data_IF_924071561733
#
_entry.id   IF_924071561733
#
_cell.length_a   1.000
_cell.length_b   1.000
_cell.length_c   1.000
_cell.angle_alpha   90.00
_cell.angle_beta   90.00
_cell.angle_gamma   90.00
#
_symmetry.space_group_name_H-M   'P 1'
#
loop_
_entity.id
_entity.type
_entity.pdbx_description
1 polymer ?
#
# COMPACT_ATOMS: atom_id res chain seq x y z
N UNK A 1 28.51 -15.16 -53.05
CA UNK A 1 28.02 -13.98 -52.88
C UNK A 1 27.01 -14.60 -51.71
N UNK A 2 26.94 -14.46 -50.51
CA UNK A 2 26.16 -15.70 -49.55
C UNK A 2 25.50 -14.62 -49.29
N UNK A 3 23.65 -14.87 -49.33
CA UNK A 3 22.51 -14.34 -48.84
C UNK A 3 22.04 -14.51 -47.61
N UNK A 4 23.07 -14.81 -46.48
CA UNK A 4 22.29 -15.84 -45.18
C UNK A 4 22.94 -13.75 -44.01
N UNK A 5 23.89 -13.57 -44.51
CA UNK A 5 24.65 -12.52 -43.63
C UNK A 5 23.54 -11.73 -42.74
N UNK A 6 22.41 -10.81 -43.25
CA UNK A 6 21.18 -10.17 -42.58
C UNK A 6 20.77 -11.13 -41.68
N UNK A 7 20.68 -11.87 -41.49
CA UNK A 7 19.36 -13.00 -40.89
C UNK A 7 20.20 -13.59 -39.47
N UNK A 8 21.83 -14.26 -39.74
CA UNK A 8 22.22 -14.56 -38.99
C UNK A 8 22.78 -13.23 -37.98
N UNK A 9 22.68 -11.94 -38.26
CA UNK A 9 23.09 -10.70 -37.58
C UNK A 9 22.01 -10.42 -36.85
N UNK A 10 20.17 -10.71 -36.95
CA UNK A 10 19.45 -10.48 -36.57
C UNK A 10 19.36 -11.59 -35.82
N UNK A 11 19.62 -12.59 -35.63
CA UNK A 11 19.60 -13.49 -34.62
C UNK A 11 20.58 -13.59 -33.26
N UNK A 12 21.73 -13.05 -33.55
CA UNK A 12 22.48 -12.43 -32.67
C UNK A 12 22.33 -11.45 -31.86
N UNK A 13 21.26 -10.88 -32.22
CA UNK A 13 20.96 -9.12 -31.49
C UNK A 13 19.67 -9.97 -30.87
N UNK A 14 18.94 -11.33 -30.82
CA UNK A 14 18.00 -12.04 -29.54
C UNK A 14 18.74 -12.00 -28.50
N UNK A 15 18.57 -11.38 -27.64
CA UNK A 15 19.08 -11.63 -26.42
C UNK A 15 17.55 -12.53 -25.99
N UNK A 16 18.37 -13.85 -25.39
CA UNK A 16 16.70 -14.79 -24.65
C UNK A 16 16.64 -13.95 -23.21
N UNK A 17 15.78 -13.36 -23.17
CA UNK A 17 15.15 -13.22 -21.93
C UNK A 17 14.23 -14.00 -21.10
N UNK A 18 14.99 -14.73 -20.97
CA UNK A 18 14.38 -16.43 -19.63
C UNK A 18 14.75 -16.03 -18.66
N UNK A 19 13.81 -15.07 -18.21
CA UNK A 19 13.59 -14.70 -16.74
C UNK A 19 12.71 -15.81 -16.17
N UNK A 20 12.27 -16.90 -16.78
CA UNK A 20 11.20 -17.53 -16.31
C UNK A 20 11.62 -18.82 -14.97
N UNK A 21 12.65 -19.21 -15.22
CA UNK A 21 13.57 -19.68 -13.75
C UNK A 21 13.24 -19.03 -12.37
N UNK A 22 13.54 -18.16 -12.60
CA UNK A 22 14.22 -16.66 -11.26
C UNK A 22 12.93 -16.48 -10.74
N UNK A 23 11.93 -16.38 -12.04
CA UNK A 23 10.50 -15.39 -11.50
C UNK A 23 9.82 -16.66 -11.02
N UNK A 24 10.06 -18.00 -11.13
CA UNK A 24 9.30 -19.04 -10.69
C UNK A 24 9.97 -19.61 -9.28
N UNK A 25 11.15 -19.38 -9.14
CA UNK A 25 11.40 -19.67 -7.73
C UNK A 25 11.36 -18.44 -6.71
N UNK A 26 11.79 -17.09 -6.96
CA UNK A 26 11.00 -15.98 -6.35
C UNK A 26 9.47 -16.28 -6.10
N UNK A 27 8.47 -16.31 -6.96
CA UNK A 27 6.89 -16.89 -6.63
C UNK A 27 6.93 -18.12 -6.12
N UNK A 28 7.62 -18.97 -5.84
CA UNK A 28 7.51 -20.09 -4.86
C UNK A 28 7.72 -19.37 -3.41
N UNK A 29 8.97 -18.83 -2.91
CA UNK A 29 9.40 -18.20 -1.70
C UNK A 29 8.38 -17.63 -1.55
N UNK A 30 8.17 -16.73 -1.96
CA UNK A 30 6.79 -15.65 -1.41
C UNK A 30 5.47 -15.87 -1.05
N UNK A 31 5.27 -17.43 -1.87
CA UNK A 31 3.88 -18.08 -1.68
C UNK A 31 4.30 -18.85 -0.33
N UNK A 32 5.60 -19.10 0.09
CA UNK A 32 5.80 -20.20 1.57
C UNK A 32 5.58 -18.93 2.88
N UNK A 33 6.25 -17.75 2.41
CA UNK A 33 5.98 -16.77 3.49
C UNK A 33 4.66 -16.28 3.81
N UNK A 34 4.37 -15.90 2.82
CA UNK A 34 2.72 -15.98 2.92
C UNK A 34 1.85 -16.61 3.35
N UNK A 35 2.11 -17.70 3.04
CA UNK A 35 1.42 -19.12 4.00
C UNK A 35 1.69 -18.99 5.08
N UNK A 36 2.94 -19.40 5.62
CA UNK A 36 3.56 -19.04 7.03
C UNK A 36 3.03 -18.01 7.97
N UNK A 37 3.20 -16.86 7.25
CA UNK A 37 2.89 -15.71 8.44
C UNK A 37 0.95 -15.76 8.25
N UNK A 38 0.00 -16.23 7.02
CA UNK A 38 -1.20 -16.55 7.50
C UNK A 38 -1.21 -17.71 8.45
N UNK A 39 -0.78 -18.91 8.24
CA UNK A 39 -0.33 -20.07 9.47
C UNK A 39 -0.52 -19.40 11.47
N UNK A 40 0.84 -18.65 11.22
CA UNK A 40 0.70 -17.69 12.16
C UNK A 40 0.28 -17.29 12.81
N UNK A 41 -0.57 -16.28 11.73
CA UNK A 41 -1.64 -15.39 12.56
C UNK A 41 -2.78 -15.74 12.72
N UNK A 42 -3.01 -16.47 12.36
CA UNK A 42 -4.16 -17.85 12.80
C UNK A 42 -4.14 -18.07 14.21
N UNK A 43 -2.97 -18.94 14.14
CA UNK A 43 -2.37 -19.33 15.84
C UNK A 43 -2.12 -18.67 16.34
N UNK A 44 -1.68 -17.03 16.74
CA UNK A 44 -1.89 -16.31 17.10
C UNK A 44 -2.98 -15.78 17.76
N UNK A 45 -3.95 -15.44 16.77
CA UNK A 45 -5.63 -15.09 17.44
C UNK A 45 -6.15 -16.01 18.30
N UNK A 46 -5.58 -17.61 17.83
CA UNK A 46 -6.36 -18.87 17.85
C UNK A 46 -5.92 -18.65 19.73
N UNK A 47 -5.07 -18.93 20.08
CA UNK A 47 -3.71 -19.00 20.96
C UNK A 47 -4.34 -17.88 21.67
N UNK A 48 -4.18 -16.54 22.01
CA UNK A 48 -4.23 -15.28 22.24
C UNK A 48 -5.55 -15.46 22.51
N UNK A 49 -6.91 -15.49 21.97
CA UNK A 49 -8.32 -15.94 22.68
C UNK A 49 -8.13 -16.98 23.63
N UNK A 50 -7.99 -18.03 23.18
CA UNK A 50 -7.59 -19.27 24.10
C UNK A 50 -7.29 -18.94 25.24
N UNK A 51 -6.12 -18.05 25.78
CA UNK A 51 -5.03 -18.14 26.75
C UNK A 51 -6.05 -16.62 27.51
N UNK A 52 -6.56 -16.09 27.14
CA UNK A 52 -6.87 -14.68 27.74
C UNK A 52 -5.76 -13.65 27.49
N UNK A 53 -4.88 -13.85 26.65
CA UNK A 53 -3.66 -12.76 26.37
C UNK A 53 -4.24 -11.52 25.18
N UNK A 54 -3.92 -10.24 25.68
CA UNK A 54 -4.29 -9.56 24.99
C UNK A 54 -3.22 -8.66 23.82
N UNK A 55 -2.26 -8.77 24.87
CA UNK A 55 -0.63 -9.03 23.59
C UNK A 55 -0.57 -9.73 22.67
N UNK A 56 -0.83 -11.08 22.58
CA UNK A 56 -0.85 -11.91 21.75
C UNK A 56 -1.92 -11.81 20.67
N UNK A 57 -2.87 -11.59 21.12
CA UNK A 57 -4.28 -11.00 20.82
C UNK A 57 -3.88 -10.03 19.39
N UNK A 58 -3.15 -9.25 20.00
CA UNK A 58 -2.79 -7.30 19.38
C UNK A 58 -1.77 -7.79 18.51
N UNK A 59 -1.02 -8.56 18.46
CA UNK A 59 0.15 -9.08 17.98
C UNK A 59 -0.39 -9.89 16.74
N UNK A 60 -1.31 -11.01 16.42
CA UNK A 60 -1.94 -11.80 15.84
C UNK A 60 -3.29 -10.34 14.82
N UNK A 61 -3.86 -9.81 15.40
CA UNK A 61 -4.43 -8.69 14.70
C UNK A 61 -3.31 -7.39 13.79
N UNK A 62 -2.53 -7.81 14.29
CA UNK A 62 -1.81 -6.73 13.53
C UNK A 62 -1.26 -7.45 12.31
N UNK A 63 -1.00 -8.73 12.48
CA UNK A 63 -0.78 -9.27 11.22
C UNK A 63 -1.91 -9.62 10.15
N UNK A 64 -2.63 -9.95 11.22
CA UNK A 64 -4.22 -9.99 10.25
C UNK A 64 -4.84 -8.48 9.52
N UNK A 65 -3.96 -7.26 9.83
CA UNK A 65 -3.87 -6.32 9.35
C UNK A 65 -3.43 -6.02 7.79
N UNK A 66 -2.42 -6.49 7.60
CA UNK A 66 -1.51 -6.61 6.16
C UNK A 66 -2.24 -7.73 5.91
N UNK A 67 -2.34 -9.32 5.97
CA UNK A 67 -2.81 -10.18 5.07
C UNK A 67 -4.53 -9.74 4.44
N UNK A 68 -5.29 -8.98 5.54
CA UNK A 68 -6.75 -8.37 4.71
C UNK A 68 -6.61 -7.22 4.31
N UNK A 69 -5.80 -6.26 4.13
CA UNK A 69 -5.33 -5.49 3.10
C UNK A 69 -4.94 -6.16 1.68
N UNK A 70 -3.78 -6.75 1.72
CA UNK A 70 -4.02 -7.58 0.42
C UNK A 70 -5.11 -8.96 0.03
N UNK A 71 -5.37 -9.40 0.71
CA UNK A 71 -6.85 -10.08 0.26
C UNK A 71 -7.40 -9.12 -0.30
N UNK A 72 -8.39 -7.91 0.62
CA UNK A 72 -9.19 -6.44 -0.30
C UNK A 72 -8.62 -6.32 -1.83
N UNK A 73 -7.23 -6.11 -1.29
CA UNK A 73 -6.93 -5.39 -2.95
C UNK A 73 -6.81 -6.77 -4.16
N UNK A 74 -6.50 -7.62 -3.94
CA UNK A 74 -6.46 -8.88 -5.01
C UNK A 74 -7.98 -8.92 -5.68
N UNK A 75 -9.00 -8.87 -4.50
CA UNK A 75 -10.42 -8.87 -4.83
C UNK A 75 -10.79 -7.92 -5.68
N UNK A 76 -10.45 -6.57 -5.48
CA UNK A 76 -10.49 -5.35 -6.20
C UNK A 76 -10.04 -5.18 -7.44
N UNK A 77 -8.70 -5.89 -7.42
CA UNK A 77 -7.83 -5.99 -8.88
C UNK A 77 -9.01 -6.93 -10.10
N UNK A 78 -9.33 -8.17 -8.90
CA UNK A 78 -10.30 -8.79 -10.12
C UNK A 78 -11.45 -8.48 -10.36
N UNK A 79 -12.38 -8.20 -9.47
CA UNK A 79 -12.95 -6.99 -9.76
C UNK A 79 -13.16 -6.10 -10.62
N UNK A 80 -11.88 -5.20 -10.73
CA UNK A 80 -11.81 -4.31 -11.85
C UNK A 80 -11.27 -5.06 -12.56
N UNK A 81 -10.80 -5.89 -12.84
CA UNK A 81 -10.44 -6.64 -14.10
C UNK A 81 -11.67 -7.10 -14.96
N UNK A 82 -12.68 -7.45 -13.90
CA UNK A 82 -13.59 -8.28 -14.90
C UNK A 82 -14.63 -7.30 -15.54
N UNK A 83 -14.80 -6.48 -15.05
CA UNK A 83 -15.18 -5.07 -15.04
C UNK A 83 -14.87 -4.01 -15.96
N UNK A 84 -13.53 -3.95 -16.67
CA UNK A 84 -12.87 -3.10 -16.79
C UNK A 84 -13.64 -2.48 -18.35
N UNK A 85 -14.63 -3.11 -19.22
CA UNK A 85 -15.02 -3.01 -20.20
C UNK A 85 -16.83 -2.76 -20.17
N UNK A 86 -17.22 -2.58 -18.77
CA UNK A 86 -18.41 -2.27 -18.62
C UNK A 86 -19.14 -0.75 -18.77
N UNK A 87 -19.65 -0.55 -19.74
CA UNK A 87 -20.44 0.93 -20.00
C UNK A 87 -21.12 0.99 -18.33
N UNK A 88 -21.18 0.48 -17.15
CA UNK A 88 -21.95 0.79 -16.10
C UNK A 88 -20.88 1.67 -15.21
N UNK A 89 -19.53 2.01 -15.24
CA UNK A 89 -18.54 2.66 -14.93
C UNK A 89 -17.75 3.80 -16.24
N UNK A 90 -18.60 4.70 -15.85
CA UNK A 90 -18.38 6.19 -16.46
C UNK A 90 -16.55 6.35 -16.54
N UNK A 91 -16.23 6.40 -15.34
CA UNK A 91 -14.75 6.87 -15.33
C UNK A 91 -13.84 5.37 -15.31
N UNK A 92 -14.51 4.30 -15.56
CA UNK A 92 -13.94 2.59 -15.46
C UNK A 92 -13.98 2.79 -13.77
N UNK A 93 -13.36 1.11 -13.61
CA UNK A 93 -13.50 0.54 -12.38
C UNK A 93 -12.48 1.36 -11.39
N UNK A 94 -11.08 2.00 -11.66
CA UNK A 94 -10.10 2.22 -10.78
C UNK A 94 -10.29 2.92 -9.09
N UNK A 95 -11.91 2.93 -9.22
CA UNK A 95 -12.40 3.80 -7.72
C UNK A 95 -12.62 2.31 -6.84
N UNK A 96 -12.18 1.25 -7.20
CA UNK A 96 -12.53 0.35 -6.70
C UNK A 96 -12.09 -0.54 -5.33
N UNK A 97 -10.33 0.10 -5.82
CA UNK A 97 -9.24 0.21 -5.19
C UNK A 97 -9.47 1.09 -3.98
N UNK A 98 -9.90 2.00 -4.42
CA UNK A 98 -10.07 2.97 -3.29
C UNK A 98 -11.26 2.55 -1.72
N UNK A 99 -12.61 1.83 -3.00
CA UNK A 99 -13.22 1.55 -1.91
C UNK A 99 -13.02 0.44 -1.08
N UNK A 100 -12.10 -0.55 -1.50
CA UNK A 100 -11.53 -1.66 -1.34
C UNK A 100 -10.61 -1.62 0.29
N UNK A 101 -9.89 -0.40 0.01
CA UNK A 101 -9.06 0.33 1.00
C UNK A 101 -9.36 0.55 2.46
N UNK A 102 -10.96 1.49 1.68
CA UNK A 102 -11.86 1.90 2.63
C UNK A 102 -12.58 1.49 4.03
N UNK A 103 -13.07 0.09 2.71
CA UNK A 103 -13.48 -0.90 3.71
C UNK A 103 -12.60 -1.51 4.63
N UNK A 104 -11.43 -2.16 4.38
CA UNK A 104 -10.30 -2.53 5.39
C UNK A 104 -10.30 -1.26 6.11
N UNK A 105 -9.80 -0.14 6.40
CA UNK A 105 -9.26 0.42 7.19
C UNK A 105 -10.69 1.05 7.92
N UNK A 106 -11.41 0.69 7.54
CA UNK A 106 -12.76 0.74 8.71
C UNK A 106 -13.16 -0.26 9.83
N UNK A 107 -12.55 -1.71 8.94
CA UNK A 107 -13.04 -2.76 10.21
C UNK A 107 -11.56 -3.28 10.52
N UNK A 108 -10.68 -2.68 10.09
CA UNK A 108 -9.48 -2.35 11.09
C UNK A 108 -9.68 -0.95 12.32
N UNK A 109 -10.23 -0.12 11.86
CA UNK A 109 -10.76 1.00 13.08
C UNK A 109 -11.63 0.19 13.88
N UNK A 110 -12.25 -0.54 13.43
CA UNK A 110 -13.37 -1.33 14.56
C UNK A 110 -12.75 -2.55 15.01
N UNK A 111 -12.13 -3.01 14.92
CA UNK A 111 -10.93 -3.50 15.75
C UNK A 111 -9.93 -3.09 17.01
N UNK A 112 -9.31 -2.09 16.37
CA UNK A 112 -8.76 -1.70 17.35
C UNK A 112 -9.19 -0.91 18.42
N UNK A 113 -10.76 -0.91 17.76
CA UNK A 113 -11.81 0.25 19.30
C UNK A 113 -11.91 -0.86 20.09
N UNK A 114 -12.11 -2.41 19.66
CA UNK A 114 -12.46 -3.38 20.24
C UNK A 114 -11.71 -3.73 21.52
N UNK A 115 -10.48 -3.61 20.60
CA UNK A 115 -9.07 -3.82 21.40
C UNK A 115 -9.03 -3.19 22.60
N UNK A 116 -9.12 -1.92 22.05
CA UNK A 116 -8.86 -0.76 23.44
C UNK A 116 -9.72 -0.94 24.53
N UNK A 117 -11.18 -1.07 24.22
CA UNK A 117 -12.21 -1.76 24.97
C UNK A 117 -11.76 -2.39 25.88
N UNK A 118 -11.55 -3.69 25.47
CA UNK A 118 -11.15 -4.91 25.91
C UNK A 118 -9.92 -4.71 27.39
N UNK A 119 -8.99 -3.96 26.42
CA UNK A 119 -8.15 -3.93 27.54
C UNK A 119 -8.45 -2.84 28.30
N UNK A 120 -8.56 -1.82 28.50
CA UNK A 120 -9.09 -0.97 29.54
C UNK A 120 -9.86 -1.65 30.60
N UNK A 121 -11.16 -2.95 30.17
CA UNK A 121 -11.72 -3.85 30.82
C UNK A 121 -11.01 -4.27 31.78
N UNK A 122 -9.83 -5.01 31.34
CA UNK A 122 -9.11 -6.04 31.07
C UNK A 122 -8.27 -5.37 32.69
N UNK A 123 -7.41 -4.04 31.90
CA UNK A 123 -7.18 -3.32 33.62
C UNK A 123 -8.05 -3.04 34.89
N UNK A 124 -8.74 -3.13 34.71
CA UNK A 124 -9.88 -2.44 35.88
C UNK A 124 -10.43 -3.76 36.22
N UNK A 125 -10.34 -5.11 35.72
CA UNK A 125 -10.84 -6.39 36.11
C UNK A 125 -10.11 -7.77 35.70
N UNK A 126 -8.98 -7.99 36.30
CA UNK A 126 -7.83 -8.82 35.60
C UNK A 126 -8.25 -10.20 35.55
N UNK A 127 -8.13 -10.90 34.47
CA UNK A 127 -8.46 -12.01 34.37
C UNK A 127 -7.34 -13.21 34.22
N UNK A 128 -7.08 -14.39 34.38
CA UNK A 128 -5.90 -15.21 34.44
C UNK A 128 -5.18 -15.58 32.95
N UNK A 129 -4.32 -15.28 32.69
CA UNK A 129 -3.38 -15.29 31.39
C UNK A 129 -2.23 -16.61 31.51
N UNK A 130 -3.30 -18.30 30.71
CA UNK A 130 -2.57 -18.97 30.59
C UNK A 130 -1.01 -18.60 29.52
N UNK A 131 0.21 -18.37 30.59
CA UNK A 131 1.47 -17.95 30.38
C UNK A 131 1.98 -18.86 29.70
N UNK A 132 1.79 -20.22 29.97
CA UNK A 132 2.65 -21.45 29.40
C UNK A 132 2.61 -22.19 28.19
N UNK A 133 0.92 -21.22 28.06
CA UNK A 133 0.08 -21.69 26.30
C UNK A 133 0.62 -20.48 25.55
N UNK A 134 0.31 -19.00 26.01
CA UNK A 134 0.64 -18.20 25.42
C UNK A 134 2.37 -17.79 24.84
N UNK A 135 3.26 -17.83 25.86
CA UNK A 135 4.53 -17.97 25.46
C UNK A 135 5.21 -18.38 24.28
N UNK A 136 5.09 -19.78 24.54
CA UNK A 136 5.52 -20.51 23.24
C UNK A 136 5.18 -20.07 21.64
N UNK A 137 4.03 -19.44 21.54
CA UNK A 137 3.60 -19.10 20.51
C UNK A 137 4.10 -18.06 20.16
N UNK A 138 4.40 -16.94 20.81
CA UNK A 138 4.70 -15.24 20.84
C UNK A 138 6.28 -15.56 20.13
N UNK A 139 6.84 -16.60 21.07
CA UNK A 139 8.30 -16.79 20.99
C UNK A 139 8.00 -17.56 19.47
N UNK A 140 7.36 -18.22 18.97
CA UNK A 140 7.54 -18.74 17.74
C UNK A 140 6.91 -17.41 16.31
N UNK A 141 5.84 -16.57 16.69
CA UNK A 141 5.61 -15.74 16.32
C UNK A 141 6.88 -15.05 15.80
N UNK A 142 7.61 -14.61 16.27
CA UNK A 142 8.78 -13.82 16.60
C UNK A 142 9.91 -14.52 15.54
N UNK A 143 9.89 -15.48 15.89
CA UNK A 143 11.18 -16.46 15.00
C UNK A 143 10.50 -16.63 13.70
N UNK A 144 9.57 -16.62 13.47
CA UNK A 144 8.69 -16.64 11.45
C UNK A 144 8.94 -15.48 11.24
N UNK A 145 8.55 -14.31 11.82
CA UNK A 145 8.99 -12.87 11.48
C UNK A 145 10.02 -12.74 11.24
N UNK A 146 11.24 -13.38 11.69
CA UNK A 146 12.78 -12.85 11.65
C UNK A 146 13.00 -13.54 10.38
N UNK A 147 12.77 -15.31 10.33
CA UNK A 147 13.07 -15.89 9.14
C UNK A 147 12.38 -15.37 8.29
N UNK A 148 11.01 -14.69 8.15
CA UNK A 148 10.40 -14.08 6.93
C UNK A 148 11.24 -13.69 5.83
N UNK A 149 11.57 -12.28 7.42
CA UNK A 149 12.83 -11.48 7.14
C UNK A 149 14.00 -11.46 6.00
N UNK A 150 14.36 -12.90 6.97
CA UNK A 150 16.24 -13.42 6.36
C UNK A 150 15.65 -14.20 4.54
N UNK A 151 14.28 -14.36 4.30
CA UNK A 151 14.20 -15.01 3.04
C UNK A 151 14.02 -13.89 2.07
N UNK A 152 13.42 -13.07 2.47
CA UNK A 152 13.12 -11.79 1.49
C UNK A 152 14.43 -10.73 0.85
N UNK A 153 15.35 -10.84 2.10
CA UNK A 153 16.59 -10.12 2.13
C UNK A 153 17.25 -10.81 1.43
N UNK A 154 17.78 -12.21 1.07
CA UNK A 154 18.73 -13.08 0.65
C UNK A 154 18.65 -13.28 -1.09
N UNK A 155 17.38 -12.42 -1.59
CA UNK A 155 17.66 -12.26 -2.97
C UNK A 155 18.12 -10.94 -3.76
N UNK A 156 18.70 -10.23 -2.83
CA UNK A 156 19.79 -8.65 -3.17
C UNK A 156 20.87 -8.57 -3.50
N UNK A 157 21.59 -9.70 -2.97
CA UNK A 157 23.02 -10.15 -2.99
C UNK A 157 23.63 -10.73 -4.53
N UNK A 158 22.44 -10.74 -5.29
CA UNK A 158 23.36 -11.17 -6.57
C UNK A 158 22.98 -10.44 -7.93
N UNK A 159 22.75 -8.85 -8.14
CA UNK A 159 22.69 -8.06 -8.79
C UNK A 159 23.37 -6.91 -8.58
N UNK A 160 25.13 -6.75 -8.29
CA UNK A 160 25.94 -5.79 -9.03
C UNK A 160 26.49 -6.53 -10.21
N UNK A 161 26.15 -6.50 -11.25
CA UNK A 161 26.75 -6.33 -12.47
C UNK A 161 26.59 -5.44 -13.79
N UNK A 162 26.85 -4.15 -13.76
CA UNK A 162 25.85 -3.66 -15.40
C UNK A 162 25.49 -2.39 -15.61
N UNK A 163 26.34 -1.24 -15.40
CA UNK A 163 25.76 0.13 -15.16
C UNK A 163 24.54 0.62 -16.00
N UNK A 164 23.16 0.95 -15.18
CA UNK A 164 23.07 2.62 -15.95
C UNK A 164 22.60 3.26 -14.58
N UNK A 165 22.98 4.64 -14.81
CA UNK A 165 22.54 5.62 -13.79
C UNK A 165 21.28 6.25 -14.32
N UNK A 166 20.11 5.88 -13.45
CA UNK A 166 19.01 6.89 -13.49
C UNK A 166 17.86 6.22 -12.79
N UNK A 167 17.93 5.17 -12.21
CA UNK A 167 16.53 4.73 -11.71
C UNK A 167 16.63 4.49 -9.73
N UNK A 168 17.72 4.76 -9.15
CA UNK A 168 18.35 4.41 -7.43
C UNK A 168 17.63 5.70 -7.37
N UNK A 169 16.14 6.36 -7.19
CA UNK A 169 15.64 6.76 -5.86
C UNK A 169 14.22 6.44 -5.67
N UNK A 170 13.79 5.82 -6.64
CA UNK A 170 12.85 4.74 -6.18
C UNK A 170 12.75 3.79 -5.28
N UNK A 171 13.51 2.99 -5.64
CA UNK A 171 13.57 1.42 -5.25
C UNK A 171 14.81 1.32 -3.76
N UNK A 172 15.00 2.81 -3.71
CA UNK A 172 16.12 2.91 -2.19
C UNK A 172 14.70 3.36 -0.92
N UNK A 173 13.45 3.89 -1.54
CA UNK A 173 12.56 4.01 -0.47
C UNK A 173 11.34 3.42 -0.47
N UNK A 174 11.62 2.35 -1.34
CA UNK A 174 10.58 0.86 -1.28
C UNK A 174 10.82 0.00 -0.03
N UNK A 175 12.68 -0.08 -0.09
CA UNK A 175 13.75 -1.36 0.66
C UNK A 175 13.55 -0.63 2.47
N UNK A 176 13.38 0.74 2.37
CA UNK A 176 13.73 1.22 3.31
C UNK A 176 11.95 0.95 4.15
N UNK A 177 11.14 1.50 3.38
CA UNK A 177 9.75 0.92 3.65
C UNK A 177 9.76 -0.62 4.35
N UNK A 178 10.17 -0.95 3.45
CA UNK A 178 9.91 -2.45 3.82
C UNK A 178 10.64 -2.46 5.18
N UNK A 179 11.87 -2.44 5.16
CA UNK A 179 13.00 -2.75 7.05
C UNK A 179 12.07 -1.88 7.86
N UNK A 180 11.80 -1.16 7.51
CA UNK A 180 10.97 -0.66 8.96
C UNK A 180 9.46 -1.12 8.92
N UNK A 181 8.76 -1.48 8.30
CA UNK A 181 7.72 -2.45 8.65
C UNK A 181 8.29 -3.58 9.28
N UNK A 182 9.22 -4.45 8.65
CA UNK A 182 9.48 -5.19 9.23
C UNK A 182 10.06 -5.30 10.55
N UNK A 183 10.92 -4.42 10.97
CA UNK A 183 11.34 -3.93 12.34
C UNK A 183 10.22 -3.37 13.53
N UNK A 184 9.06 -2.93 12.75
CA UNK A 184 8.00 -2.67 13.68
C UNK A 184 7.33 -4.17 13.96
N UNK A 185 7.30 -5.41 12.80
CA UNK A 185 6.65 -6.30 13.45
C UNK A 185 7.48 -6.95 14.99
N UNK A 186 8.34 -7.01 14.41
CA UNK A 186 9.78 -7.53 15.21
C UNK A 186 9.61 -7.13 16.39
N UNK A 187 9.84 -6.01 16.74
CA UNK A 187 9.31 -4.68 18.13
C UNK A 187 8.23 -5.28 18.60
N UNK A 188 6.87 -5.42 17.87
CA UNK A 188 5.36 -5.69 18.52
C UNK A 188 5.49 -6.96 19.00
N UNK A 189 6.13 -8.26 18.14
CA UNK A 189 6.05 -9.57 18.89
C UNK A 189 7.25 -9.29 20.24
N UNK A 190 8.50 -9.00 20.58
CA UNK A 190 9.31 -8.74 21.30
C UNK A 190 8.84 -8.12 22.82
N UNK A 191 7.95 -6.83 22.28
CA UNK A 191 6.82 -6.33 23.46
C UNK A 191 6.23 -7.15 23.54
N UNK A 192 5.11 -7.98 22.94
CA UNK A 192 4.19 -9.16 23.37
C UNK A 192 5.03 -10.06 24.28
N UNK A 193 6.14 -11.05 23.98
CA UNK A 193 7.17 -11.68 24.88
C UNK A 193 7.44 -10.57 26.45
N UNK A 194 7.83 -9.85 25.83
CA UNK A 194 8.64 -9.21 27.47
C UNK A 194 7.08 -9.06 28.17
N UNK A 195 6.05 -8.62 28.20
CA UNK A 195 4.99 -8.55 28.60
C UNK A 195 4.23 -10.02 29.42
N UNK A 196 4.12 -10.17 28.24
CA UNK A 196 3.98 -12.19 29.18
C UNK A 196 4.94 -12.76 30.12
N UNK A 197 6.80 -12.46 29.80
CA UNK A 197 7.37 -12.83 30.85
C UNK A 197 7.06 -12.37 31.70
N UNK A 198 6.84 -10.55 32.02
CA UNK A 198 7.49 -9.97 33.20
C UNK A 198 5.36 -10.12 33.64
N UNK A 199 4.18 -10.86 33.43
CA UNK A 199 3.34 -11.64 33.70
C UNK A 199 3.66 -12.63 34.54
N UNK A 200 4.10 -13.43 34.04
CA UNK A 200 4.59 -15.26 34.69
C UNK A 200 5.79 -15.60 35.40
N UNK A 201 6.34 -14.34 35.48
CA UNK A 201 7.73 -13.49 36.16
C UNK A 201 7.65 -13.23 37.71
N UNK A 202 7.44 -12.35 37.42
CA UNK A 202 6.89 -11.37 38.34
C UNK A 202 5.20 -10.74 38.87
N UNK A 203 4.59 -11.70 38.41
CA UNK A 203 3.31 -11.15 38.32
C UNK A 203 2.69 -10.05 38.02
N UNK A 204 2.99 -9.07 37.25
CA UNK A 204 2.71 -8.03 36.19
C UNK A 204 1.84 -7.95 35.47
N UNK A 205 0.66 -8.78 35.29
CA UNK A 205 -0.73 -9.08 34.11
C UNK A 205 -1.15 -8.03 33.95
N UNK A 206 -1.00 -6.51 34.23
CA UNK A 206 -1.38 -5.81 34.06
C UNK A 206 -0.49 -5.39 32.52
N UNK A 207 0.63 -5.79 32.34
CA UNK A 207 1.38 -5.17 31.28
C UNK A 207 0.84 -6.20 29.84
N UNK A 208 0.29 -7.61 29.94
CA UNK A 208 -0.45 -7.91 28.56
C UNK A 208 -1.42 -6.58 28.21
N UNK A 209 -2.57 -6.05 29.24
CA UNK A 209 -3.20 -5.15 28.73
C UNK A 209 -2.86 -3.96 27.93
N UNK A 210 -1.90 -3.36 28.81
CA UNK A 210 -0.96 -2.12 28.18
C UNK A 210 -0.36 -2.39 27.02
N UNK A 211 0.04 -3.97 26.50
CA UNK A 211 0.54 -4.04 24.90
C UNK A 211 -0.95 -4.15 24.43
N UNK A 212 -2.42 -4.86 24.72
CA UNK A 212 -3.16 -4.66 23.95
C UNK A 212 -3.86 -2.94 23.72
N UNK A 213 -3.54 -1.84 24.61
CA UNK A 213 -3.80 -0.66 24.46
C UNK A 213 -2.77 -0.77 23.17
N UNK A 214 -1.42 -0.83 23.59
CA UNK A 214 -0.70 0.04 22.45
C UNK A 214 -0.69 -0.57 21.23
N UNK A 215 -0.95 -1.77 21.14
CA UNK A 215 -1.67 -2.76 19.89
C UNK A 215 -2.67 -1.99 19.24
N UNK A 216 -3.82 -1.60 19.78
CA UNK A 216 -5.03 -1.07 19.60
C UNK A 216 -4.42 0.85 19.12
N UNK A 217 -4.08 1.30 19.61
CA UNK A 217 -3.85 2.63 19.12
C UNK A 217 -3.09 2.53 17.94
N UNK A 218 -1.74 1.81 17.98
CA UNK A 218 -1.17 1.68 16.84
C UNK A 218 -1.81 1.73 15.40
N UNK A 219 -2.86 0.03 15.41
CA UNK A 219 -4.05 -0.48 14.60
C UNK A 219 -4.95 0.83 14.16
N UNK A 220 -5.35 1.89 15.31
CA UNK A 220 -6.30 2.81 15.07
C UNK A 220 -5.30 4.13 14.38
N UNK A 221 -4.20 4.52 14.70
CA UNK A 221 -3.50 5.40 13.49
C UNK A 221 -3.17 5.21 12.31
N UNK A 222 -3.09 3.62 12.12
CA UNK A 222 -2.70 3.36 10.97
C UNK A 222 -4.29 3.20 9.92
N UNK A 223 -4.97 2.59 10.62
CA UNK A 223 -6.79 2.62 10.30
C UNK A 223 -7.20 4.31 10.08
N UNK A 224 -6.58 4.95 10.53
CA UNK A 224 -7.50 6.73 10.26
C UNK A 224 -6.16 6.96 8.95
N UNK A 225 -5.37 6.67 8.79
CA UNK A 225 -4.34 7.22 8.39
C UNK A 225 -4.69 6.70 6.59
N UNK A 226 -5.21 5.34 6.37
CA UNK A 226 -5.72 4.46 5.53
C UNK A 226 -6.88 5.11 4.82
N UNK A 227 -7.76 5.12 6.00
CA UNK A 227 -9.49 5.63 5.75
C UNK A 227 -9.22 7.10 4.86
N UNK A 228 -8.06 8.10 5.52
CA UNK A 228 -8.38 9.37 5.02
C UNK A 228 -7.83 8.78 3.92
N UNK A 229 -6.67 8.76 3.77
CA UNK A 229 -6.33 8.49 1.95
C UNK A 229 -7.42 8.05 1.24
N UNK A 230 -8.21 6.97 1.18
CA UNK A 230 -8.98 6.35 0.46
C UNK A 230 -10.04 7.21 0.33
N UNK A 231 -10.51 7.48 1.51
CA UNK A 231 -11.31 8.79 1.60
C UNK A 231 -11.28 9.75 0.55
N UNK A 232 -10.39 10.32 0.74
CA UNK A 232 -9.56 11.32 -0.06
C UNK A 232 -9.81 11.32 -1.85
N UNK A 233 -9.15 9.84 -1.83
CA UNK A 233 -9.68 8.96 -3.51
C UNK A 233 -11.19 9.33 -3.91
N UNK A 234 -12.11 8.46 -2.99
CA UNK A 234 -13.47 8.55 -3.24
C UNK A 234 -13.91 9.68 -3.33
N UNK A 235 -13.53 10.74 -2.75
CA UNK A 235 -14.63 12.11 -2.18
C UNK A 235 -13.91 12.85 -3.95
N UNK A 236 -12.93 12.28 -4.70
CA UNK A 236 -12.39 13.18 -5.43
C UNK A 236 -11.25 14.37 -5.37
N UNK A 237 -10.83 14.60 -3.81
CA UNK A 237 -9.71 15.62 -3.77
C UNK A 237 -8.97 15.59 -4.27
N UNK A 238 -8.11 17.17 -4.47
CA UNK A 238 -6.84 16.81 -5.51
C UNK A 238 -6.14 16.55 -5.11
N UNK A 239 -5.73 15.64 -5.85
CA UNK A 239 -4.42 14.63 -5.25
C UNK A 239 -3.06 15.30 -4.79
N UNK A 240 -2.67 16.64 -5.69
CA UNK A 240 -1.91 17.55 -5.03
C UNK A 240 -1.88 18.82 -5.22
N UNK A 241 -1.59 19.52 -4.40
CA UNK A 241 -1.59 21.01 -4.70
C UNK A 241 -0.80 21.42 -5.89
N UNK A 242 0.42 20.93 -5.89
CA UNK A 242 1.62 21.15 -6.58
C UNK A 242 1.46 20.92 -8.06
N UNK A 243 0.50 19.81 -8.16
CA UNK A 243 0.28 19.42 -9.41
C UNK A 243 -0.86 20.53 -10.09
N UNK A 244 -1.85 20.78 -9.35
CA UNK A 244 -2.72 22.24 -9.57
C UNK A 244 -2.18 23.33 -9.40
N UNK A 245 -1.20 23.36 -8.93
CA UNK A 245 -0.03 24.76 -9.42
C UNK A 245 0.46 24.87 -10.24
N UNK A 246 1.04 23.46 -10.71
CA UNK A 246 2.23 23.24 -12.09
C UNK A 246 0.79 23.10 -13.61
N UNK A 247 0.03 22.90 -13.45
CA UNK A 247 -0.41 22.64 -14.58
C UNK A 247 -1.32 24.35 -15.02
N UNK A 248 -1.43 24.85 -13.63
CA UNK A 248 -2.06 26.32 -13.67
C UNK A 248 -0.86 27.10 -14.58
N UNK A 249 0.34 27.42 -14.29
CA UNK A 249 1.33 28.16 -14.55
C UNK A 249 1.88 27.43 -15.59
N UNK A 250 1.75 26.48 -16.10
CA UNK A 250 2.28 25.40 -17.45
C UNK A 250 1.39 26.00 -18.15
N UNK A 251 -0.29 26.49 -18.51
CA UNK A 251 -0.87 26.83 -19.42
C UNK A 251 -1.10 28.31 -19.28
N UNK A 252 -1.05 29.12 -18.71
CA UNK A 252 -0.71 30.85 -18.48
C UNK A 252 0.45 31.10 -18.96
N UNK A 253 1.55 30.43 -18.51
CA UNK A 253 2.82 30.67 -19.37
C UNK A 253 3.27 30.55 -20.37
N UNK A 254 2.38 29.13 -20.96
CA UNK A 254 2.75 29.04 -22.58
C UNK A 254 2.07 29.74 -23.48
N UNK A 255 0.98 30.43 -22.91
CA UNK A 255 -0.22 30.55 -23.86
C UNK A 255 -0.49 32.26 -23.77
N UNK A 256 -0.11 33.32 -24.18
CA UNK A 256 -0.02 34.77 -23.80
C UNK A 256 -1.41 34.73 -23.85
N UNK A 257 -2.05 35.73 -22.85
CA UNK A 257 -3.45 36.13 -22.61
C UNK A 257 -4.33 35.73 -22.49
N UNK A 258 -3.82 34.10 -21.32
CA UNK A 258 -4.28 32.59 -21.36
C UNK A 258 -4.76 32.95 -19.67
N UNK A 259 -5.79 32.64 -18.98
CA UNK A 259 -6.26 32.60 -17.50
C UNK A 259 -6.68 31.05 -17.48
N UNK A 260 -6.69 30.68 -16.35
CA UNK A 260 -7.44 29.37 -15.90
C UNK A 260 -8.48 29.49 -15.11
N UNK A 261 -9.85 29.65 -15.42
CA UNK A 261 -11.06 30.08 -15.17
C UNK A 261 -11.38 28.98 -13.72
N UNK A 262 -11.15 28.03 -14.15
CA UNK A 262 -11.72 26.96 -13.45
C UNK A 262 -10.52 25.35 -13.34
N UNK A 263 -10.84 25.05 -12.35
CA UNK A 263 -9.56 23.92 -12.70
C UNK A 263 -10.02 22.38 -11.64
N UNK A 264 -10.77 21.43 -12.57
CA UNK A 264 -10.94 20.48 -11.68
C UNK A 264 -9.63 19.21 -11.55
N UNK A 265 -8.89 18.84 -10.33
CA UNK A 265 -8.09 17.30 -10.65
C UNK A 265 -8.39 16.55 -9.82
N UNK A 266 -8.59 15.53 -10.28
CA UNK A 266 -8.56 13.90 -9.11
C UNK A 266 -8.02 12.26 -9.91
N UNK A 267 -8.39 11.33 -8.78
CA UNK A 267 -7.38 10.42 -9.29
C UNK A 267 -8.75 9.10 -9.74
N UNK A 268 -8.92 8.68 -10.90
CA UNK A 268 -9.54 7.49 -11.28
C UNK A 268 -8.90 6.57 -10.69
N UNK A 269 -7.76 5.84 -10.50
CA UNK A 269 -7.16 4.83 -9.89
C UNK A 269 -5.60 5.62 -9.57
N UNK A 270 -4.97 4.39 -8.95
CA UNK A 270 -3.52 4.69 -8.34
C UNK A 270 -2.93 5.40 -9.37
N UNK A 271 -2.99 4.85 -10.76
CA UNK A 271 -2.13 5.49 -11.89
C UNK A 271 -2.90 6.42 -12.73
N UNK A 272 -4.24 6.67 -12.51
CA UNK A 272 -4.97 7.16 -13.23
C UNK A 272 -5.37 8.92 -12.86
N UNK A 273 -5.20 9.79 -13.67
CA UNK A 273 -5.56 11.08 -13.10
C UNK A 273 -7.15 11.57 -14.34
N UNK A 274 -7.86 12.25 -13.55
CA UNK A 274 -8.51 13.30 -14.66
C UNK A 274 -8.52 14.76 -14.23
N UNK A 275 -8.61 15.44 -15.29
CA UNK A 275 -8.45 16.76 -15.18
C UNK A 275 -9.41 17.50 -16.69
N UNK A 276 -10.27 18.32 -15.71
CA UNK A 276 -11.27 19.20 -16.45
C UNK A 276 -10.71 20.70 -16.00
N UNK A 277 -10.53 21.46 -16.96
CA UNK A 277 -9.94 22.81 -17.02
C UNK A 277 -10.96 23.86 -18.41
N UNK A 278 -11.08 24.74 -17.72
CA UNK A 278 -11.93 25.90 -18.10
C UNK A 278 -11.16 27.25 -18.44
N UNK A 279 -10.37 27.88 -19.35
CA UNK A 279 -9.50 28.71 -19.74
C UNK A 279 -10.61 30.22 -20.77
N UNK A 280 -9.89 30.96 -20.33
CA UNK A 280 -10.63 32.34 -20.76
C UNK A 280 -9.15 32.87 -21.71
N UNK A 281 -9.32 32.98 -22.93
CA UNK A 281 -7.99 33.28 -23.35
C UNK A 281 -8.61 34.78 -24.88
N UNK A 282 -8.07 35.70 -24.65
CA UNK A 282 -7.68 36.67 -25.78
C UNK A 282 -7.95 36.03 -27.01
N UNK A 283 -7.02 35.29 -27.48
CA UNK A 283 -6.20 34.32 -28.75
C UNK A 283 -6.99 33.29 -28.63
N UNK A 284 -7.92 32.57 -28.44
CA UNK A 284 -8.02 30.90 -28.07
C UNK A 284 -7.27 29.87 -29.36
N UNK A 285 -6.63 29.59 -29.05
CA UNK A 285 -5.66 27.80 -29.81
C UNK A 285 -6.82 27.34 -30.07
N UNK A 286 -6.00 26.23 -30.58
CA UNK A 286 -7.07 24.61 -30.63
C UNK A 286 -6.67 24.03 -29.44
N UNK A 287 -7.47 23.21 -29.08
CA UNK A 287 -7.75 21.94 -27.84
C UNK A 287 -6.66 21.61 -27.89
N UNK A 288 -5.93 20.94 -29.26
CA UNK A 288 -5.08 20.41 -28.74
C UNK A 288 -3.36 20.70 -28.54
N UNK A 289 -3.61 22.12 -28.86
CA UNK A 289 -2.45 22.54 -28.47
C UNK A 289 -2.00 22.66 -26.87
N UNK A 290 -3.47 23.02 -26.09
CA UNK A 290 -3.39 23.19 -24.65
C UNK A 290 -3.19 21.72 -24.00
N UNK A 291 -3.80 20.55 -24.79
CA UNK A 291 -3.54 19.06 -24.34
C UNK A 291 -1.88 19.04 -24.64
N UNK A 292 -1.15 19.14 -25.59
CA UNK A 292 -0.09 18.77 -25.87
C UNK A 292 0.90 19.61 -24.75
N UNK A 293 0.97 20.64 -24.49
CA UNK A 293 0.83 21.53 -23.08
C UNK A 293 1.07 20.86 -22.19
N UNK A 294 -0.26 20.27 -21.63
CA UNK A 294 -0.47 19.50 -20.07
C UNK A 294 0.04 18.30 -20.10
N UNK A 295 0.71 17.76 -21.26
CA UNK A 295 1.30 16.56 -21.69
C UNK A 295 2.83 16.59 -21.23
N UNK A 296 3.51 17.70 -21.29
CA UNK A 296 4.56 17.57 -20.59
C UNK A 296 4.68 17.83 -19.45
N UNK A 297 3.14 18.23 -18.54
CA UNK A 297 3.35 18.12 -16.74
C UNK A 297 3.21 16.75 -16.28
N UNK A 298 1.63 15.87 -16.94
CA UNK A 298 2.13 14.24 -16.44
C UNK A 298 1.03 14.26 -17.81
N UNK A 299 0.56 12.52 -17.52
CA UNK A 299 -0.18 11.83 -18.38
C UNK A 299 -1.31 12.12 -17.90
N UNK A 300 -3.29 12.50 -18.55
CA UNK A 300 -3.81 12.20 -17.71
C UNK A 300 -4.69 11.39 -18.59
N UNK A 301 -5.19 10.44 -17.69
CA UNK A 301 -6.29 9.43 -18.90
C UNK A 301 -7.59 9.37 -19.14
N UNK A 302 -8.26 10.79 -17.98
CA UNK A 302 -9.13 11.86 -18.88
C UNK A 302 -8.88 13.67 -19.04
N UNK A 303 -8.86 13.68 -20.12
CA UNK A 303 -8.47 15.48 -20.37
C UNK A 303 -9.47 16.01 -20.81
N UNK A 304 -10.50 17.02 -20.20
CA UNK A 304 -11.76 18.13 -20.96
C UNK A 304 -11.05 19.27 -21.20
N UNK A 305 -11.49 20.02 -21.78
CA UNK A 305 -10.63 21.00 -22.13
C UNK A 305 -11.32 22.45 -22.59
N UNK A 306 -12.02 23.07 -21.65
CA UNK A 306 -12.96 24.15 -22.36
C UNK A 306 -12.33 25.56 -22.91
N UNK A 307 -12.87 25.98 -23.48
CA UNK A 307 -12.26 27.52 -23.79
C UNK A 307 -13.15 28.57 -24.38
N UNK A 308 -12.88 29.50 -23.31
CA UNK A 308 -13.60 31.09 -23.83
C UNK A 308 -13.35 32.16 -24.54
N UNK A 309 -13.79 32.58 -25.78
CA UNK A 309 -13.02 33.67 -26.00
C UNK A 309 -13.56 34.98 -25.08
N UNK A 310 -12.46 35.69 -24.43
CA UNK A 310 -12.48 36.86 -24.24
C UNK A 310 -13.21 37.86 -24.81
N UNK A 311 -14.37 38.48 -24.62
CA UNK A 311 -15.05 39.99 -25.39
C UNK A 311 -13.86 40.79 -25.76
N UNK A 312 -13.74 41.21 -26.84
CA UNK A 312 -12.80 42.19 -27.68
C UNK A 312 -13.03 43.81 -26.65
#
# INVERSE_FOLDING_TARGET
MNRNEPHDFCESLKHSHDHGAVLAEHESRTRWVVALTLAMMVAELAVGYATHSLALTADGWHMATHAGALGLSVLAYWFARSRAGSSAFTFGTGKVHALAGYTSAVTLALVALWMLVESVQRLLRPEPIAYAQALPVAVLGLVVNLVSVKLLHSDEHHHEHGGHQHEHHEHDHNLRAAYFHVLADAMTSLLAILALLGGRYFGWAFLDAVMGIVGGVVIARWSYGLCRGAAAQLLDVVPSTDLAKTVRERLESVFEETRVVDLHLWSLGPHARACIVSLAARSPEAPTAYREALAAVTHFEHLTIEVHALPK
#
